data_IF_548221018093
#
_entry.id   IF_548221018093
#
_cell.length_a   1.000
_cell.length_b   1.000
_cell.length_c   1.000
_cell.angle_alpha   90.00
_cell.angle_beta   90.00
_cell.angle_gamma   90.00
#
_symmetry.space_group_name_H-M   'P 1'
#
loop_
_entity.id
_entity.type
_entity.pdbx_description
1 polymer ?
#
# COMPACT_ATOMS: atom_id res chain seq x y z
N UNK A 1 5.85 3.66 -11.28
CA UNK A 1 7.11 2.96 -11.37
C UNK A 1 6.37 1.14 -11.19
N UNK A 2 7.18 0.75 -11.94
CA UNK A 2 6.68 -0.35 -11.99
C UNK A 2 7.15 -1.81 -11.11
N UNK A 3 5.83 -2.28 -10.51
CA UNK A 3 6.22 -3.88 -9.64
C UNK A 3 7.41 -4.50 -9.71
N UNK A 4 8.53 -4.20 -8.53
CA UNK A 4 8.77 -5.64 -8.71
C UNK A 4 8.73 -7.02 -8.31
N UNK A 5 8.12 -7.67 -8.82
CA UNK A 5 7.73 -9.22 -8.36
C UNK A 5 8.61 -10.17 -7.78
N UNK A 6 8.18 -10.39 -6.13
CA UNK A 6 8.85 -11.45 -5.40
C UNK A 6 8.59 -12.75 -5.45
N UNK A 7 9.78 -13.70 -5.43
CA UNK A 7 9.19 -15.37 -5.75
C UNK A 7 8.65 -15.48 -3.80
N UNK A 8 7.55 -16.40 -4.25
CA UNK A 8 6.89 -17.09 -3.06
C UNK A 8 5.37 -16.50 -2.58
N UNK A 9 5.65 -15.56 -3.28
CA UNK A 9 4.15 -14.75 -3.08
C UNK A 9 3.15 -14.60 -4.11
N UNK A 10 1.94 -15.57 -4.47
CA UNK A 10 1.19 -15.35 -5.92
C UNK A 10 1.85 -13.26 -6.18
N UNK A 11 1.70 -13.50 -7.54
CA UNK A 11 1.45 -12.05 -8.48
C UNK A 11 0.01 -11.49 -8.40
N UNK A 12 -0.48 -11.73 -8.40
CA UNK A 12 -2.08 -11.14 -8.00
C UNK A 12 -1.97 -10.43 -6.72
N UNK A 13 -1.51 -11.25 -5.84
CA UNK A 13 -1.27 -10.76 -4.49
C UNK A 13 -0.66 -9.59 -4.23
N UNK A 14 0.24 -9.64 -5.40
CA UNK A 14 1.51 -8.49 -5.17
C UNK A 14 1.02 -6.72 -5.78
N UNK A 15 0.11 -7.70 -7.04
CA UNK A 15 -0.52 -6.54 -8.17
C UNK A 15 -1.30 -5.54 -7.00
N UNK A 16 -2.30 -6.56 -6.20
CA UNK A 16 -2.83 -6.12 -5.18
C UNK A 16 -2.06 -4.80 -4.51
N UNK A 17 -1.26 -5.29 -3.76
CA UNK A 17 -0.78 -4.65 -2.87
C UNK A 17 -0.10 -3.60 -3.58
N UNK A 18 0.17 -3.65 -4.81
CA UNK A 18 1.23 -2.40 -5.27
C UNK A 18 0.08 -1.17 -5.47
N UNK A 19 -1.17 -1.89 -6.00
CA UNK A 19 -2.31 -0.79 -6.09
C UNK A 19 -2.78 -0.04 -4.83
N UNK A 20 -3.01 -0.93 -4.17
CA UNK A 20 -2.75 -0.34 -2.27
C UNK A 20 -2.32 0.54 -1.87
N UNK A 21 -0.87 0.36 -2.27
CA UNK A 21 0.61 1.01 -1.72
C UNK A 21 -0.37 2.33 -2.45
N UNK A 22 -0.18 2.24 -3.74
CA UNK A 22 -0.48 4.16 -4.65
C UNK A 22 -1.99 4.42 -4.46
N UNK A 23 -2.34 3.99 -3.75
CA UNK A 23 -3.85 4.68 -3.34
C UNK A 23 -3.24 5.29 -1.79
N UNK A 24 -3.09 4.90 -1.29
CA UNK A 24 -2.09 5.40 0.30
C UNK A 24 -1.35 6.40 -0.14
N UNK A 25 -0.20 6.52 -0.95
CA UNK A 25 0.38 7.46 -0.99
C UNK A 25 -0.42 8.42 -2.06
N UNK A 26 -1.20 8.38 -2.27
CA UNK A 26 -2.13 9.57 -3.55
C UNK A 26 -1.86 9.25 -4.92
N UNK A 27 -0.62 8.32 -5.22
CA UNK A 27 -0.70 8.19 -6.72
C UNK A 27 -1.88 7.92 -7.58
N UNK A 28 -2.75 7.45 -7.27
CA UNK A 28 -3.53 6.85 -7.06
C UNK A 28 -5.24 7.68 -6.22
N UNK A 29 -5.68 8.56 -6.97
CA UNK A 29 -7.11 9.25 -6.16
C UNK A 29 -8.12 8.68 -6.50
N UNK A 30 -9.49 8.93 -5.25
CA UNK A 30 -10.52 8.52 -5.80
C UNK A 30 -10.86 9.08 -7.14
N UNK A 31 -12.09 8.05 -7.73
CA UNK A 31 -12.24 8.47 -9.30
C UNK A 31 -10.93 8.58 -10.12
N UNK A 32 -9.99 8.29 -9.95
CA UNK A 32 -8.95 7.78 -11.29
C UNK A 32 -9.35 6.70 -11.29
N UNK A 33 -8.70 6.32 -13.04
CA UNK A 33 -9.23 5.14 -13.69
C UNK A 33 -7.58 4.78 -13.77
N UNK A 34 -7.84 2.85 -13.22
CA UNK A 34 -6.70 1.88 -13.19
C UNK A 34 -6.21 1.68 -14.42
N UNK A 35 -4.66 1.34 -15.09
CA UNK A 35 -4.28 1.00 -16.15
C UNK A 35 -5.41 -0.55 -16.89
N UNK A 36 -5.70 -0.43 -17.58
CA UNK A 36 -6.59 -1.81 -18.45
C UNK A 36 -5.82 -3.30 -17.88
N UNK A 37 -6.98 -3.79 -17.49
CA UNK A 37 -6.79 -5.55 -17.50
C UNK A 37 -5.47 -6.08 -19.06
N UNK A 38 -6.14 -5.53 -19.84
CA UNK A 38 -5.31 -6.02 -21.34
C UNK A 38 -3.91 -4.90 -21.24
N UNK A 39 -3.62 -3.67 -20.63
CA UNK A 39 -2.54 -3.13 -20.87
C UNK A 39 -1.48 -3.72 -20.23
N UNK A 40 -2.13 -3.74 -19.07
CA UNK A 40 -0.94 -4.18 -17.10
C UNK A 40 -0.20 -5.78 -18.02
N UNK A 41 -1.35 -6.24 -18.60
CA UNK A 41 -0.95 -7.31 -19.14
C UNK A 41 0.44 -7.32 -20.25
N UNK A 42 0.20 -6.49 -20.97
CA UNK A 42 0.76 -6.31 -21.71
C UNK A 42 2.01 -5.82 -21.57
N UNK A 43 2.14 -4.90 -20.58
CA UNK A 43 3.09 -4.11 -19.93
C UNK A 43 4.02 -5.28 -18.97
N UNK A 44 3.23 -5.84 -18.27
CA UNK A 44 4.25 -6.38 -16.80
C UNK A 44 4.47 -8.03 -17.43
N UNK A 45 3.73 -8.53 -18.82
CA UNK A 45 4.06 -9.55 -19.40
C UNK A 45 3.41 -11.02 -18.15
N UNK A 46 2.09 -10.10 -17.89
CA UNK A 46 1.41 -11.37 -17.52
C UNK A 46 0.26 -11.48 -17.65
N UNK A 47 -0.58 -13.33 -17.68
CA UNK A 47 -1.58 -13.34 -17.91
C UNK A 47 -2.91 -12.11 -17.39
N UNK A 48 -4.05 -11.77 -18.52
CA UNK A 48 -5.09 -11.19 -18.19
C UNK A 48 -6.09 -11.86 -16.91
N UNK A 49 -5.70 -13.00 -17.17
CA UNK A 49 -6.57 -13.72 -15.70
C UNK A 49 -5.91 -13.56 -13.95
N UNK A 50 -4.43 -13.11 -14.15
CA UNK A 50 -3.80 -13.17 -12.80
C UNK A 50 -4.05 -11.60 -12.52
N UNK A 51 -3.89 -10.55 -13.50
CA UNK A 51 -4.28 -9.05 -13.55
C UNK A 51 -5.82 -9.36 -13.08
N UNK A 52 -7.35 -9.68 -13.92
CA UNK A 52 -7.98 -9.33 -13.59
C UNK A 52 -8.73 -10.39 -11.72
N UNK A 53 -8.20 -10.84 -11.78
CA UNK A 53 -7.87 -11.89 -10.32
C UNK A 53 -7.48 -10.78 -9.23
N UNK A 54 -6.67 -9.93 -9.33
CA UNK A 54 -5.98 -8.93 -8.74
C UNK A 54 -7.13 -7.87 -8.55
N UNK A 55 -7.40 -7.47 -9.82
CA UNK A 55 -8.88 -6.50 -9.76
C UNK A 55 -9.86 -7.25 -8.80
N UNK A 56 -10.21 -7.68 -9.50
CA UNK A 56 -11.29 -8.57 -8.73
C UNK A 56 -11.07 -8.46 -6.90
N UNK A 57 -10.26 -8.55 -6.09
CA UNK A 57 -10.10 -8.47 -5.21
C UNK A 57 -9.95 -7.16 -4.52
N UNK A 58 -9.87 -6.10 -5.30
CA UNK A 58 -9.67 -4.84 -4.59
C UNK A 58 -11.44 -4.23 -4.73
N UNK A 59 -12.21 -4.96 -5.79
CA UNK A 59 -13.11 -4.67 -5.73
C UNK A 59 -14.00 -5.16 -4.43
N UNK A 60 -13.61 -6.50 -4.17
CA UNK A 60 -14.50 -7.17 -3.15
C UNK A 60 -14.15 -6.25 -2.19
N UNK A 61 -13.01 -5.77 -1.77
CA UNK A 61 -12.98 -4.73 -0.49
C UNK A 61 -12.97 -3.72 -0.56
N UNK A 62 -14.05 -3.19 -1.82
CA UNK A 62 -14.56 -1.69 -1.88
C UNK A 62 -13.59 -0.70 -2.16
N UNK A 63 -11.88 -1.02 -2.60
CA UNK A 63 -11.12 -0.17 -3.15
C UNK A 63 -11.14 0.64 -4.24
N UNK A 64 -11.87 -0.16 -5.51
CA UNK A 64 -11.54 0.00 -6.76
C UNK A 64 -13.47 -0.38 -7.10
N UNK A 65 -13.98 0.37 -8.10
CA UNK A 65 -14.97 0.04 -8.84
C UNK A 65 -14.85 -0.02 -10.17
N UNK A 66 -15.91 -0.88 -10.66
CA UNK A 66 -16.01 -1.47 -12.02
C UNK A 66 -17.49 -0.91 -12.41
N UNK A 67 -17.11 0.49 -13.66
CA UNK A 67 -18.13 0.78 -14.78
C UNK A 67 -17.71 0.43 -16.12
N UNK A 68 -19.01 -0.90 -15.92
CA UNK A 68 -19.41 -1.72 -17.12
C UNK A 68 -19.36 -1.13 -18.57
N UNK A 69 -18.03 -1.38 -19.53
CA UNK A 69 -18.18 -0.61 -20.59
C UNK A 69 -16.87 0.51 -20.27
N UNK A 70 -16.59 1.05 -19.26
CA UNK A 70 -15.03 2.18 -19.06
C UNK A 70 -14.12 1.48 -18.51
N UNK A 71 -14.10 0.71 -17.47
CA UNK A 71 -12.87 0.60 -16.97
C UNK A 71 -13.14 0.33 -14.88
N UNK A 72 -12.05 0.19 -15.30
CA UNK A 72 -11.68 0.25 -13.12
C UNK A 72 -11.17 1.45 -12.76
N UNK A 73 -11.95 2.06 -11.59
CA UNK A 73 -11.51 3.51 -10.84
C UNK A 73 -11.68 3.38 -9.68
N UNK A 74 -10.91 4.02 -9.11
CA UNK A 74 -10.57 4.39 -7.49
C UNK A 74 -11.65 4.95 -6.66
N UNK A 75 -12.27 3.90 -5.96
CA UNK A 75 -13.79 4.32 -4.86
C UNK A 75 -13.59 5.72 -4.45
N UNK A 76 -14.37 6.41 -3.84
CA UNK A 76 -14.54 7.27 -3.33
C UNK A 76 -14.46 6.52 -1.42
N UNK A 77 -13.97 7.21 -0.92
CA UNK A 77 -12.88 6.42 0.67
C UNK A 77 -12.21 5.44 0.80
N UNK A 78 -11.55 5.27 -0.43
CA UNK A 78 -10.77 3.77 -0.71
C UNK A 78 -9.23 4.07 0.12
N UNK A 79 -8.55 5.44 0.24
CA UNK A 79 -7.53 6.01 0.89
C UNK A 79 -8.28 6.07 2.49
N UNK A 80 -9.24 6.42 2.92
CA UNK A 80 -9.56 6.20 4.22
C UNK A 80 -9.92 4.74 4.81
N UNK A 81 -10.46 4.05 4.25
CA UNK A 81 -10.83 2.72 4.10
C UNK A 81 -9.12 1.97 4.80
N UNK A 82 -8.37 2.15 3.78
CA UNK A 82 -6.69 1.43 3.95
C UNK A 82 -5.73 1.99 4.88
N UNK A 83 -6.16 3.50 5.69
CA UNK A 83 -5.58 4.10 6.47
C UNK A 83 -6.10 3.32 7.66
N UNK A 84 -7.31 3.40 8.00
CA UNK A 84 -8.06 2.82 9.15
C UNK A 84 -7.84 0.89 9.68
N UNK A 85 -7.50 0.50 8.08
CA UNK A 85 -7.32 -1.08 8.65
C UNK A 85 -5.55 -1.11 8.84
N UNK A 86 -4.64 -0.10 8.28
CA UNK A 86 -2.98 0.11 8.21
C UNK A 86 -2.77 0.16 9.56
N UNK A 87 -4.00 1.03 10.56
CA UNK A 87 -3.15 1.65 11.49
C UNK A 87 -3.30 0.64 12.40
N UNK A 88 -4.22 0.12 13.09
CA UNK A 88 -4.42 -0.88 13.54
C UNK A 88 -3.08 -2.06 13.51
N UNK A 89 -3.49 -2.88 12.27
CA UNK A 89 -2.17 -3.51 11.92
C UNK A 89 -0.67 -3.07 12.21
N UNK A 90 -0.68 -1.47 12.08
CA UNK A 90 1.10 -1.37 12.26
C UNK A 90 1.46 -0.97 13.51
N UNK A 91 0.31 -0.41 14.80
CA UNK A 91 0.61 -0.43 15.96
C UNK A 91 0.93 -1.81 16.34
N UNK A 92 -0.22 -3.22 16.22
CA UNK A 92 0.13 -4.02 16.50
C UNK A 92 1.55 -5.55 16.02
N UNK A 93 1.96 -5.14 14.62
CA UNK A 93 2.35 -5.79 14.00
C UNK A 93 4.18 -5.22 13.56
N UNK A 94 4.21 -4.12 14.43
CA UNK A 94 5.12 -3.48 13.30
C UNK A 94 5.63 -2.21 14.42
N UNK A 95 4.67 -1.30 15.08
CA UNK A 95 5.41 -0.68 16.14
C UNK A 95 5.41 -1.34 17.76
N UNK A 96 4.20 -1.66 17.92
CA UNK A 96 4.67 -2.55 19.38
C UNK A 96 6.06 -3.70 19.50
N UNK A 97 6.20 -4.63 18.46
CA UNK A 97 7.40 -5.42 18.39
C UNK A 97 8.93 -4.74 17.93
N UNK A 98 8.45 -3.30 17.50
CA UNK A 98 9.87 -2.30 17.63
C UNK A 98 10.35 -1.89 18.89
N UNK A 99 9.45 -1.80 19.43
CA UNK A 99 9.39 -1.15 21.25
C UNK A 99 9.95 -2.14 21.86
N UNK A 100 9.53 -3.48 21.76
CA UNK A 100 9.77 -4.31 22.73
C UNK A 100 10.99 -4.77 22.55
N UNK A 101 11.66 -4.63 20.97
CA UNK A 101 13.19 -4.67 20.57
C UNK A 101 14.35 -4.13 21.29
N UNK A 102 13.90 -2.46 20.86
CA UNK A 102 14.36 -1.95 21.74
C UNK A 102 14.51 -1.94 23.29
N UNK A 103 13.57 -2.37 24.04
CA UNK A 103 13.83 -2.20 25.35
C UNK A 103 14.58 -3.34 25.83
N UNK A 104 14.46 -4.87 24.57
CA UNK A 104 15.27 -5.92 24.57
C UNK A 104 17.26 -5.55 25.20
N UNK A 105 17.12 -4.36 23.74
CA UNK A 105 18.04 -3.88 23.48
C UNK A 105 19.02 -3.10 24.74
N UNK A 106 18.15 -2.63 25.94
CA UNK A 106 18.49 -1.97 26.68
C UNK A 106 18.25 -0.15 26.50
N UNK A 107 17.36 0.20 25.47
CA UNK A 107 17.24 1.52 25.52
C UNK A 107 15.87 1.99 26.07
N UNK A 108 15.51 2.79 27.14
CA UNK A 108 14.49 2.87 27.47
C UNK A 108 13.51 3.38 26.87
N UNK A 109 12.67 4.18 27.37
CA UNK A 109 11.25 4.48 26.20
C UNK A 109 11.58 5.98 25.90
N UNK A 110 12.58 7.00 26.71
CA UNK A 110 12.87 7.95 26.95
C UNK A 110 13.79 8.47 25.42
N UNK A 111 15.11 7.40 25.42
CA UNK A 111 15.92 7.22 24.14
C UNK A 111 15.15 6.75 22.89
N UNK A 112 14.32 5.74 22.80
CA UNK A 112 12.81 5.00 21.31
C UNK A 112 12.53 6.68 21.07
N UNK A 113 11.70 7.24 22.03
CA UNK A 113 10.75 8.53 21.81
C UNK A 113 11.86 9.96 20.79
N UNK A 114 13.27 9.87 21.75
CA UNK A 114 14.57 10.88 21.06
C UNK A 114 14.59 10.53 19.56
N UNK A 115 14.38 9.00 19.56
CA UNK A 115 15.43 8.95 18.15
C UNK A 115 13.84 8.81 17.15
N UNK A 116 12.94 8.69 17.29
CA UNK A 116 12.16 8.62 16.44
C UNK A 116 11.82 10.42 16.31
N UNK A 117 11.85 11.19 17.31
CA UNK A 117 11.43 12.87 17.16
C UNK A 117 12.98 13.01 16.29
N UNK A 118 13.88 12.85 16.83
CA UNK A 118 14.95 13.26 15.44
C UNK A 118 15.13 12.67 13.99
N UNK A 119 14.42 11.68 13.28
CA UNK A 119 14.25 10.87 12.71
C UNK A 119 12.93 11.67 12.05
N UNK A 120 11.60 12.21 12.67
CA UNK A 120 11.09 12.84 12.02
C UNK A 120 11.58 13.81 11.16
N UNK A 121 11.96 14.96 12.21
CA UNK A 121 12.99 16.17 12.34
C UNK A 121 12.86 16.43 10.84
N UNK A 122 14.53 15.16 10.87
CA UNK A 122 15.23 14.98 9.61
C UNK A 122 14.29 14.22 8.34
N UNK A 123 13.42 13.71 8.26
CA UNK A 123 12.33 13.33 7.23
C UNK A 123 11.68 14.46 6.75
N UNK A 124 11.18 15.31 7.53
CA UNK A 124 10.16 16.27 7.30
C UNK A 124 11.11 17.87 6.60
N UNK A 125 12.41 17.66 7.21
CA UNK A 125 13.42 18.52 6.51
C UNK A 125 13.98 18.54 5.26
N UNK A 126 13.89 17.21 5.20
CA UNK A 126 14.40 16.63 3.60
C UNK A 126 13.22 16.88 2.62
N UNK A 127 11.50 16.27 3.08
CA UNK A 127 10.45 16.96 2.34
C UNK A 127 10.36 18.19 1.52
N UNK A 128 10.72 19.43 2.74
CA UNK A 128 11.22 20.77 2.26
C UNK A 128 11.89 20.86 1.54
N UNK A 129 12.83 20.34 1.53
CA UNK A 129 14.04 20.23 0.12
C UNK A 129 14.12 19.76 -1.01
#
# INVERSE_FOLDING_TARGET
MAPTFVSGIPIYVQIADDIRAQILRGTLRAGDQLTSTTEYSATYRITPATVGKAFAILVDEGLVEKRRGIGMFVAEGARNALVADGLATYVEETLNPAVEAGLALGLDIDAIIDHVRAYSADTTAKERS
#
